data_IF_127768001555
#
_entry.id   IF_127768001555
#
_cell.length_a   1.000
_cell.length_b   1.000
_cell.length_c   1.000
_cell.angle_alpha   90.00
_cell.angle_beta   90.00
_cell.angle_gamma   90.00
#
_symmetry.space_group_name_H-M   'P 1'
#
loop_
_entity.id
_entity.type
_entity.pdbx_description
1 polymer ?
#
# COMPACT_ATOMS: atom_id res chain seq x y z
N UNK A 1 21.02 -4.01 -0.30
CA UNK A 1 20.07 -2.98 0.33
C UNK A 1 20.57 -2.65 1.85
N UNK A 2 20.96 -1.79 2.56
CA UNK A 2 20.68 -1.75 3.81
C UNK A 2 20.41 -2.72 5.00
N UNK A 3 19.90 -3.87 4.71
CA UNK A 3 19.09 -4.52 5.33
C UNK A 3 20.14 -6.41 4.72
N UNK A 4 20.39 -6.22 4.00
CA UNK A 4 21.74 -7.61 3.77
C UNK A 4 23.07 -7.08 4.29
N UNK A 5 23.65 -6.17 4.15
CA UNK A 5 24.53 -5.79 4.56
C UNK A 5 24.68 -5.62 5.98
N UNK A 6 23.57 -5.31 6.50
CA UNK A 6 23.67 -5.56 8.22
C UNK A 6 23.78 -6.89 8.91
N UNK A 7 22.92 -8.08 8.07
CA UNK A 7 22.70 -9.02 7.96
C UNK A 7 23.95 -10.39 7.70
N UNK A 8 24.82 -9.31 7.07
CA UNK A 8 26.39 -10.08 6.70
C UNK A 8 27.38 -9.89 7.91
N UNK A 9 27.01 -8.38 8.25
CA UNK A 9 27.98 -7.75 9.11
C UNK A 9 27.75 -8.73 10.41
N UNK A 10 26.68 -9.32 10.85
CA UNK A 10 26.34 -9.75 12.40
C UNK A 10 26.45 -11.52 11.64
N UNK A 11 26.67 -12.07 10.53
CA UNK A 11 26.88 -13.38 10.62
C UNK A 11 25.52 -14.06 10.07
N UNK A 12 24.62 -13.38 9.91
CA UNK A 12 22.98 -14.20 9.51
C UNK A 12 22.97 -13.65 8.32
N UNK A 13 22.40 -15.42 7.83
CA UNK A 13 22.36 -15.51 5.82
C UNK A 13 20.52 -15.27 6.16
N UNK A 14 20.51 -14.77 5.25
CA UNK A 14 18.76 -14.14 5.61
C UNK A 14 18.52 -15.72 4.21
N UNK A 15 17.11 -15.89 4.47
CA UNK A 15 16.45 -17.18 3.68
C UNK A 15 15.18 -16.72 3.14
N UNK A 16 15.23 -17.11 2.04
CA UNK A 16 13.27 -16.52 1.44
C UNK A 16 13.04 -17.44 1.11
N UNK A 17 11.27 -17.27 1.35
CA UNK A 17 10.98 -18.34 0.85
C UNK A 17 10.44 -18.57 -0.77
N UNK A 18 10.46 -19.73 -1.04
CA UNK A 18 10.16 -20.01 -2.55
C UNK A 18 8.70 -19.27 -2.95
N UNK A 19 8.59 -18.08 -3.91
CA UNK A 19 7.31 -17.67 -4.50
C UNK A 19 6.01 -18.38 -4.84
N UNK A 20 4.65 -18.19 -3.82
CA UNK A 20 4.00 -19.04 -3.38
C UNK A 20 4.06 -20.36 -3.05
N UNK A 21 4.41 -20.48 -2.13
CA UNK A 21 4.55 -21.80 -0.85
C UNK A 21 4.57 -21.26 0.22
N UNK A 22 3.19 -21.24 0.56
CA UNK A 22 2.65 -20.29 1.56
C UNK A 22 2.66 -21.47 2.87
N UNK A 23 3.03 -22.57 2.76
CA UNK A 23 3.24 -23.91 4.36
C UNK A 23 4.62 -23.59 4.67
N UNK A 24 5.63 -23.23 3.91
CA UNK A 24 6.47 -22.47 3.98
C UNK A 24 7.08 -21.96 5.90
N UNK A 25 5.84 -20.68 5.73
CA UNK A 25 5.95 -19.38 7.15
C UNK A 25 4.91 -20.31 8.22
N UNK A 26 4.48 -21.26 7.91
CA UNK A 26 3.16 -21.68 9.22
C UNK A 26 3.29 -21.31 10.23
N UNK A 27 4.43 -21.56 11.02
CA UNK A 27 4.68 -21.41 12.45
C UNK A 27 4.39 -20.08 12.84
N UNK A 28 5.33 -19.08 12.14
CA UNK A 28 5.13 -17.62 12.30
C UNK A 28 3.85 -17.00 11.53
N UNK A 29 3.25 -17.33 11.01
CA UNK A 29 1.44 -17.00 10.56
C UNK A 29 1.11 -17.48 11.87
N UNK A 30 1.13 -19.12 12.20
CA UNK A 30 0.20 -19.08 13.46
C UNK A 30 0.12 -17.97 14.53
N UNK A 31 1.54 -17.93 15.18
CA UNK A 31 2.05 -17.09 16.33
C UNK A 31 1.52 -15.37 16.17
N UNK A 32 1.52 -15.12 14.74
CA UNK A 32 0.83 -13.41 14.59
C UNK A 32 -0.46 -13.34 14.32
N UNK A 33 -1.51 -14.96 14.18
CA UNK A 33 -2.91 -14.58 14.08
C UNK A 33 -3.15 -14.87 15.38
N UNK A 34 -2.24 -15.62 16.77
CA UNK A 34 -2.35 -15.66 18.65
C UNK A 34 -2.13 -13.77 18.55
N UNK A 35 -1.56 -13.56 18.15
CA UNK A 35 -1.31 -12.01 18.68
C UNK A 35 -1.78 -11.20 18.20
N UNK A 36 -2.64 -11.48 16.88
CA UNK A 36 -3.63 -10.75 16.80
C UNK A 36 -4.95 -10.89 17.41
N UNK A 37 -5.71 -12.43 17.47
CA UNK A 37 -6.72 -12.60 18.15
C UNK A 37 -6.93 -11.95 19.44
N UNK A 38 -5.53 -12.35 19.53
CA UNK A 38 -5.39 -12.53 21.65
C UNK A 38 -4.92 -11.33 22.36
N UNK A 39 -4.46 -10.15 21.64
CA UNK A 39 -3.75 -8.63 21.93
C UNK A 39 -4.63 -7.95 21.10
N UNK A 40 -4.38 -8.16 19.81
CA UNK A 40 -4.52 -6.47 18.77
C UNK A 40 -6.54 -6.53 18.54
N UNK A 41 -6.77 -7.48 17.99
CA UNK A 41 -8.38 -7.54 17.91
C UNK A 41 -9.24 -6.87 18.99
N UNK A 42 -8.54 -7.09 20.58
CA UNK A 42 -9.02 -6.50 21.73
C UNK A 42 -9.68 -5.08 21.93
N UNK A 43 -8.80 -4.28 21.13
CA UNK A 43 -8.50 -2.77 21.24
C UNK A 43 -8.71 -2.38 19.65
N UNK A 44 -9.20 -1.67 19.88
CA UNK A 44 -9.94 -0.79 18.05
C UNK A 44 -8.85 -0.20 17.81
N UNK A 45 -8.44 0.80 19.19
CA UNK A 45 -7.81 2.21 19.59
C UNK A 45 -6.27 2.23 20.20
N UNK A 46 -5.08 2.13 20.05
CA UNK A 46 -4.37 2.22 21.36
C UNK A 46 -4.02 3.84 21.68
N UNK A 47 -4.16 3.84 23.14
CA UNK A 47 -3.88 5.62 23.66
C UNK A 47 -2.93 6.10 23.06
N UNK A 48 -1.39 5.21 23.49
CA UNK A 48 -0.34 5.69 23.01
C UNK A 48 0.94 4.99 22.40
N UNK A 49 1.65 5.17 22.08
CA UNK A 49 2.98 4.13 21.95
C UNK A 49 3.18 3.09 22.94
N UNK A 50 3.21 3.73 24.25
CA UNK A 50 4.01 3.36 25.32
C UNK A 50 3.01 2.16 25.74
N UNK A 51 2.33 2.34 26.66
CA UNK A 51 0.68 1.08 26.04
C UNK A 51 0.78 0.36 25.09
N UNK A 52 0.89 0.30 24.03
CA UNK A 52 1.13 -0.56 22.99
C UNK A 52 2.55 -1.84 23.18
N UNK A 53 3.39 -0.90 23.04
CA UNK A 53 4.83 -1.42 23.55
C UNK A 53 4.42 -2.51 24.87
N UNK A 54 4.39 -1.89 25.87
CA UNK A 54 3.86 -2.52 27.75
C UNK A 54 2.82 -3.62 26.88
N UNK A 55 1.54 -3.51 26.61
CA UNK A 55 0.68 -4.31 25.98
C UNK A 55 1.38 -5.58 25.10
N UNK A 56 1.76 -5.42 24.08
CA UNK A 56 3.32 -6.20 23.54
C UNK A 56 4.33 -6.91 24.29
N UNK A 57 4.92 -6.14 24.86
CA UNK A 57 5.79 -7.19 26.41
C UNK A 57 5.00 -7.64 27.05
N UNK A 58 4.22 -7.63 27.55
CA UNK A 58 3.53 -8.61 28.52
C UNK A 58 2.90 -9.54 27.60
N UNK A 59 2.45 -9.71 26.50
CA UNK A 59 2.04 -10.66 25.65
C UNK A 59 3.14 -11.46 25.27
N UNK A 60 4.56 -10.81 24.75
CA UNK A 60 5.50 -11.92 24.56
C UNK A 60 6.23 -12.66 25.58
N UNK A 61 6.23 -12.33 26.82
CA UNK A 61 6.67 -12.16 28.08
C UNK A 61 5.27 -13.56 28.80
N UNK A 62 4.32 -13.58 28.46
CA UNK A 62 3.08 -14.90 28.78
C UNK A 62 3.30 -15.94 27.64
N UNK A 63 3.41 -15.02 26.52
CA UNK A 63 3.78 -16.49 25.34
C UNK A 63 4.85 -17.36 25.48
N UNK A 64 5.51 -16.48 25.77
CA UNK A 64 7.12 -17.57 25.72
C UNK A 64 7.44 -18.04 27.01
N UNK A 65 6.98 -17.78 28.39
CA UNK A 65 7.42 -18.11 29.99
C UNK A 65 5.86 -18.88 30.63
N UNK A 66 5.10 -18.47 30.01
CA UNK A 66 4.06 -19.37 30.87
C UNK A 66 2.43 -20.22 30.18
N UNK A 67 2.68 -19.30 28.83
CA UNK A 67 1.78 -20.58 27.75
C UNK A 67 2.18 -21.94 27.53
N UNK A 68 1.54 -23.16 27.84
CA UNK A 68 1.99 -24.43 27.45
C UNK A 68 1.43 -24.74 26.05
N UNK A 69 2.52 -25.21 25.17
CA UNK A 69 2.34 -25.58 23.89
C UNK A 69 1.97 -27.04 23.54
N UNK A 70 1.11 -27.11 23.09
CA UNK A 70 0.99 -28.99 22.48
C UNK A 70 2.08 -29.68 21.91
N UNK A 71 2.67 -28.78 20.61
CA UNK A 71 3.53 -29.17 20.06
C UNK A 71 5.16 -28.95 20.83
N UNK A 72 4.99 -29.08 21.69
CA UNK A 72 6.41 -28.61 22.78
C UNK A 72 5.93 -29.82 23.91
N UNK A 73 5.31 -30.46 24.32
CA UNK A 73 4.81 -31.35 25.01
C UNK A 73 4.18 -30.30 26.42
N UNK A 74 3.51 -29.64 26.14
CA UNK A 74 3.10 -28.67 27.20
C UNK A 74 4.02 -27.98 28.00
N UNK A 75 5.56 -27.58 27.04
CA UNK A 75 6.34 -26.67 27.73
C UNK A 75 5.95 -25.64 26.97
N UNK A 76 6.95 -24.25 27.37
CA UNK A 76 6.88 -22.73 26.84
C UNK A 76 8.24 -23.01 26.02
N UNK A 77 8.22 -21.77 25.39
CA UNK A 77 8.67 -21.60 24.00
C UNK A 77 10.24 -21.57 24.31
N UNK A 78 10.29 -20.76 25.70
CA UNK A 78 11.76 -20.23 26.35
C UNK A 78 12.69 -21.36 26.83
N UNK A 79 11.53 -22.74 27.24
CA UNK A 79 12.05 -23.50 28.04
C UNK A 79 12.90 -24.58 26.87
N UNK A 80 12.62 -24.46 25.62
CA UNK A 80 13.71 -24.83 24.59
C UNK A 80 14.76 -23.54 23.96
N UNK A 81 15.06 -22.84 23.96
CA UNK A 81 15.85 -21.99 23.80
C UNK A 81 16.73 -21.53 25.11
N UNK A 82 18.08 -22.30 25.19
CA UNK A 82 19.32 -22.26 26.11
C UNK A 82 19.98 -20.94 25.68
N UNK A 83 19.95 -19.44 26.51
CA UNK A 83 21.38 -18.98 25.93
C UNK A 83 22.34 -19.22 26.38
N UNK A 84 23.33 -18.92 24.72
CA UNK A 84 24.89 -18.79 24.83
C UNK A 84 25.69 -18.08 26.08
N UNK A 85 26.18 -18.61 26.94
CA UNK A 85 26.96 -17.64 27.92
C UNK A 85 27.78 -16.71 27.49
N UNK A 86 27.80 -15.70 28.00
CA UNK A 86 27.84 -14.42 27.49
C UNK A 86 29.35 -14.10 26.72
N UNK A 87 30.41 -14.92 26.85
CA UNK A 87 31.62 -15.37 26.30
C UNK A 87 31.77 -15.87 24.87
N UNK A 88 30.91 -16.53 24.58
CA UNK A 88 30.62 -17.46 23.17
C UNK A 88 29.43 -16.61 22.14
N UNK A 89 29.11 -15.37 22.64
CA UNK A 89 28.42 -14.44 22.02
C UNK A 89 29.06 -13.36 21.20
N UNK A 90 28.52 -13.67 19.60
CA UNK A 90 29.25 -13.08 18.04
C UNK A 90 28.99 -11.42 18.79
N UNK A 91 29.82 -10.37 18.79
CA UNK A 91 29.64 -9.26 18.65
C UNK A 91 28.54 -8.35 17.67
N UNK A 92 27.62 -8.02 18.45
CA UNK A 92 26.42 -7.36 17.70
C UNK A 92 26.71 -6.14 17.56
N UNK A 93 26.62 -6.17 15.97
CA UNK A 93 27.25 -4.45 14.87
C UNK A 93 25.76 -3.76 14.75
N UNK A 94 25.20 -3.03 15.47
CA UNK A 94 23.70 -2.33 15.70
C UNK A 94 24.10 -1.27 14.40
N UNK A 95 23.74 -0.78 13.36
CA UNK A 95 23.63 0.82 12.85
C UNK A 95 23.17 1.54 13.66
N UNK A 96 24.31 2.74 13.64
CA UNK A 96 24.40 3.27 14.37
C UNK A 96 23.14 4.55 14.61
N UNK A 97 22.31 4.51 13.75
CA UNK A 97 20.95 4.96 13.86
C UNK A 97 20.03 4.37 14.69
N UNK A 98 19.90 2.86 15.37
CA UNK A 98 19.54 2.37 16.30
C UNK A 98 20.07 2.23 17.79
N UNK A 99 21.40 2.51 17.69
CA UNK A 99 22.24 2.87 18.76
C UNK A 99 21.79 3.79 19.49
N UNK A 100 21.11 5.05 18.88
CA UNK A 100 20.34 6.18 19.82
C UNK A 100 19.30 6.04 20.27
N UNK A 101 18.40 5.17 19.97
CA UNK A 101 16.98 4.77 20.14
C UNK A 101 17.05 3.31 21.09
N UNK A 102 17.87 3.05 21.81
CA UNK A 102 18.08 2.15 22.90
C UNK A 102 18.08 3.16 24.41
N UNK A 103 17.24 2.84 25.35
CA UNK A 103 17.23 3.11 26.40
C UNK A 103 18.07 2.48 27.17
N UNK A 104 19.14 3.34 27.71
CA UNK A 104 19.86 2.83 28.41
C UNK A 104 19.53 1.38 29.68
N UNK A 105 19.88 0.34 29.40
CA UNK A 105 19.66 -0.77 30.33
C UNK A 105 19.29 -0.19 31.71
N UNK A 106 17.78 -0.39 32.14
CA UNK A 106 18.12 -0.17 33.66
C UNK A 106 17.93 -1.53 34.29
N UNK A 107 19.17 -1.48 35.49
CA UNK A 107 19.45 -2.14 36.08
C UNK A 107 18.31 -2.54 37.21
N UNK A 108 17.38 -3.57 36.78
CA UNK A 108 16.42 -3.58 38.08
C UNK A 108 17.09 -3.78 39.51
N UNK A 109 17.60 -3.05 40.15
CA UNK A 109 17.84 -3.69 41.51
C UNK A 109 16.22 -3.51 42.59
N UNK A 110 16.03 -4.39 42.96
CA UNK A 110 15.02 -4.80 43.86
C UNK A 110 15.42 -3.65 45.19
N UNK A 111 14.48 -2.59 45.38
CA UNK A 111 14.24 -2.30 46.43
C UNK A 111 13.73 -3.39 48.42
N UNK A 112 14.35 -4.07 48.95
CA UNK A 112 13.85 -4.17 50.49
C UNK A 112 13.81 -3.21 51.49
N UNK A 113 13.28 -3.25 52.55
CA UNK A 113 12.60 -1.71 53.34
C UNK A 113 13.41 -1.39 53.50
N UNK A 114 12.96 0.08 54.60
CA UNK A 114 13.40 0.89 55.49
C UNK A 114 13.49 1.00 56.91
N UNK A 115 14.36 1.48 57.95
CA UNK A 115 13.92 2.92 58.40
C UNK A 115 14.97 4.20 59.10
N UNK A 116 13.61 4.95 59.03
CA UNK A 116 14.03 6.39 59.48
C UNK A 116 15.47 6.63 59.37
N UNK A 117 15.37 8.55 59.53
CA UNK A 117 14.82 9.58 59.10
C UNK A 117 15.49 11.21 58.82
N UNK A 118 14.82 11.84 58.79
CA UNK A 118 14.19 13.25 59.09
C UNK A 118 13.86 14.45 58.27
N UNK A 119 12.53 14.69 57.92
CA UNK A 119 12.22 16.11 57.63
C UNK A 119 13.01 17.16 56.98
N UNK A 120 12.95 18.09 56.07
CA UNK A 120 12.18 19.25 56.08
C UNK A 120 11.77 19.69 54.56
N UNK A 121 10.71 19.90 54.36
CA UNK A 121 10.14 20.98 53.70
C UNK A 121 10.53 22.12 53.10
N UNK A 122 10.15 22.53 51.94
CA UNK A 122 10.08 24.08 51.39
C UNK A 122 9.44 23.95 50.19
N UNK A 123 7.87 24.28 49.63
CA UNK A 123 7.24 25.24 48.52
C UNK A 123 7.91 25.25 47.47
N UNK A 124 7.05 25.08 46.27
CA UNK A 124 7.40 25.37 44.88
C UNK A 124 7.61 26.80 44.72
N UNK A 125 7.96 27.28 43.52
CA UNK A 125 7.95 28.66 43.20
C UNK A 125 7.89 29.16 41.69
N UNK A 126 7.58 29.39 40.88
CA UNK A 126 7.60 29.54 39.17
C UNK A 126 8.39 30.86 39.42
N UNK A 127 9.23 31.29 38.29
CA UNK A 127 10.03 32.52 37.93
C UNK A 127 9.25 32.75 36.07
N UNK A 128 9.47 34.02 36.26
CA UNK A 128 8.65 34.40 34.68
C UNK A 128 10.17 34.32 33.59
N UNK A 129 9.40 34.45 32.42
CA UNK A 129 10.29 35.16 31.31
C UNK A 129 10.32 36.75 31.07
N UNK A 130 10.60 37.07 30.64
CA UNK A 130 10.84 38.77 30.36
C UNK A 130 10.71 39.07 28.88
N UNK A 131 9.80 39.31 28.12
CA UNK A 131 9.82 39.70 26.92
C UNK A 131 10.84 40.68 25.85
N UNK A 132 11.43 40.14 25.18
CA UNK A 132 11.64 41.13 23.86
C UNK A 132 12.59 42.82 23.57
N UNK A 133 13.52 42.77 22.98
CA UNK A 133 12.52 43.70 21.57
C UNK A 133 12.53 43.05 20.25
N UNK A 134 11.58 43.69 19.61
CA UNK A 134 11.29 43.89 18.32
C UNK A 134 12.73 44.50 17.45
N UNK A 135 13.00 44.19 16.48
CA UNK A 135 13.50 44.59 15.44
C UNK A 135 13.26 44.35 13.96
N UNK A 136 12.63 45.14 12.99
CA UNK A 136 12.07 45.02 11.96
C UNK A 136 13.03 44.83 10.93
N UNK A 137 12.50 43.91 9.38
CA UNK A 137 12.91 44.19 8.25
C UNK A 137 12.68 43.63 7.34
N UNK A 138 10.99 44.02 6.12
CA UNK A 138 11.32 44.62 5.40
C UNK A 138 10.77 43.71 3.83
N UNK A 139 10.30 42.35 4.47
CA UNK A 139 9.39 41.60 3.02
C UNK A 139 7.94 40.33 4.70
N UNK A 140 7.30 40.85 4.30
CA UNK A 140 6.42 40.35 5.33
C UNK A 140 6.03 39.04 4.92
N UNK A 141 6.44 37.69 5.28
CA UNK A 141 5.81 36.78 5.69
C UNK A 141 5.99 36.11 6.87
N UNK A 142 5.11 35.63 7.79
CA UNK A 142 5.14 34.93 8.78
C UNK A 142 5.75 33.63 8.40
N UNK A 143 6.80 33.24 9.35
CA UNK A 143 8.09 32.01 8.81
C UNK A 143 7.30 30.54 8.79
N UNK A 144 5.66 30.40 9.66
CA UNK A 144 4.88 29.36 9.94
C UNK A 144 4.04 29.29 8.35
N UNK A 145 4.13 30.06 7.80
CA UNK A 145 3.11 30.11 6.11
C UNK A 145 3.93 30.28 5.08
N UNK A 146 5.44 29.88 5.31
CA UNK A 146 6.41 29.72 3.66
C UNK A 146 5.84 29.02 2.93
N UNK A 147 5.51 29.26 2.03
CA UNK A 147 5.31 28.52 0.50
C UNK A 147 6.08 29.06 -0.61
N UNK A 148 6.93 28.14 -0.89
CA UNK A 148 7.74 27.94 -2.41
C UNK A 148 7.65 27.45 -4.04
N UNK A 149 7.68 28.03 -4.24
CA UNK A 149 7.18 27.39 -6.14
C UNK A 149 8.45 27.27 -6.80
N UNK A 150 9.33 26.45 -7.80
CA UNK A 150 10.21 26.17 -7.98
C UNK A 150 9.97 25.15 -9.58
N UNK A 151 10.82 25.16 -10.51
CA UNK A 151 10.51 23.68 -11.43
C UNK A 151 11.73 23.14 -11.61
N UNK A 152 11.57 21.41 -11.91
CA UNK A 152 12.84 20.97 -11.88
C UNK A 152 12.62 19.52 -13.38
N UNK A 153 13.27 19.53 -13.49
CA UNK A 153 13.71 18.44 -14.75
C UNK A 153 13.80 16.99 -13.99
N UNK A 154 12.79 16.28 -14.77
CA UNK A 154 12.79 14.53 -14.30
C UNK A 154 14.03 14.21 -15.17
N UNK A 155 15.37 13.76 -14.06
CA UNK A 155 16.09 12.67 -14.60
C UNK A 155 15.64 11.76 -15.43
N UNK A 156 16.66 10.78 -15.82
CA UNK A 156 16.45 9.50 -17.06
C UNK A 156 15.91 8.47 -15.74
N UNK A 157 16.40 8.37 -14.41
CA UNK A 157 15.72 7.57 -13.26
C UNK A 157 14.73 7.54 -12.83
N UNK A 158 13.83 8.67 -13.21
CA UNK A 158 12.58 9.18 -13.24
C UNK A 158 12.32 9.97 -11.49
N UNK A 159 13.23 9.84 -10.73
CA UNK A 159 13.50 10.10 -9.34
C UNK A 159 14.75 11.49 -8.63
N UNK A 160 13.25 12.40 -8.86
CA UNK A 160 13.81 13.55 -8.37
C UNK A 160 14.18 14.10 -7.51
N UNK A 161 15.07 14.33 -6.37
CA UNK A 161 15.51 14.53 -5.38
C UNK A 161 15.44 16.16 -5.23
N UNK A 162 15.12 16.67 -4.11
CA UNK A 162 15.14 18.40 -3.44
C UNK A 162 15.36 18.04 -2.15
N UNK A 163 16.52 18.67 -1.62
CA UNK A 163 16.73 19.18 -0.07
C UNK A 163 16.97 17.72 0.56
N UNK A 164 17.37 16.37 0.30
CA UNK A 164 17.19 14.79 0.57
C UNK A 164 15.98 14.73 0.81
N UNK A 165 14.84 15.13 0.06
CA UNK A 165 13.50 14.35 -0.25
C UNK A 165 13.52 13.80 -1.61
N UNK A 166 13.29 12.51 -1.44
CA UNK A 166 12.92 11.80 -2.61
C UNK A 166 11.66 11.88 -3.51
N UNK A 167 11.47 12.10 -4.54
CA UNK A 167 10.04 12.19 -5.27
C UNK A 167 10.30 11.30 -6.81
N UNK A 168 9.17 10.32 -6.37
CA UNK A 168 9.46 9.12 -7.90
C UNK A 168 8.16 9.44 -8.57
N UNK A 169 8.85 9.94 -10.29
CA UNK A 169 7.69 9.88 -11.37
C UNK A 169 7.65 9.19 -12.56
N UNK A 170 8.75 8.01 -12.23
CA UNK A 170 8.89 7.08 -12.94
C UNK A 170 9.68 7.87 -14.46
N UNK A 171 10.37 6.88 -15.11
CA UNK A 171 11.73 6.85 -16.11
C UNK A 171 10.54 7.17 -17.65
N UNK A 172 9.20 7.11 -17.85
CA UNK A 172 8.32 7.92 -18.82
C UNK A 172 8.42 9.23 -18.92
N UNK A 173 8.86 9.71 -17.54
CA UNK A 173 8.53 11.09 -17.42
C UNK A 173 10.00 11.95 -17.49
N UNK A 174 11.01 10.98 -17.92
CA UNK A 174 12.16 11.63 -18.18
C UNK A 174 12.23 12.98 -19.03
N UNK A 175 13.42 13.80 -18.95
CA UNK A 175 13.24 15.23 -19.65
C UNK A 175 11.76 15.95 -19.47
N UNK A 176 10.78 15.50 -18.86
CA UNK A 176 10.02 16.50 -18.72
C UNK A 176 9.96 17.62 -17.56
N UNK A 177 9.51 18.72 -17.63
CA UNK A 177 9.79 19.88 -16.56
C UNK A 177 8.61 19.86 -15.95
N UNK A 178 8.80 19.42 -14.22
CA UNK A 178 7.51 19.54 -13.28
C UNK A 178 8.12 20.71 -12.42
N UNK A 179 6.73 21.53 -12.32
CA UNK A 179 6.37 22.29 -11.08
C UNK A 179 5.96 21.95 -9.70
N UNK A 180 7.10 22.74 -9.00
CA UNK A 180 7.01 22.11 -7.42
C UNK A 180 6.12 23.35 -6.50
N UNK A 181 5.16 22.84 -5.49
CA UNK A 181 4.68 23.93 -4.89
C UNK A 181 4.95 23.68 -3.31
N UNK A 182 6.03 24.14 -2.79
CA UNK A 182 6.18 23.49 -1.28
C UNK A 182 6.08 24.44 0.13
N UNK A 183 5.51 23.90 0.90
CA UNK A 183 5.66 24.56 2.11
C UNK A 183 6.01 23.42 3.67
N UNK A 184 6.18 23.79 4.61
CA UNK A 184 6.24 22.81 5.44
C UNK A 184 5.90 21.60 5.72
N UNK A 185 4.57 21.78 5.09
CA UNK A 185 3.52 20.36 5.72
C UNK A 185 3.14 19.48 4.58
N UNK A 186 3.34 19.95 2.91
CA UNK A 186 3.20 19.19 2.00
C UNK A 186 4.03 19.66 0.63
N UNK A 187 4.21 19.25 -0.13
CA UNK A 187 4.62 19.27 -1.80
C UNK A 187 3.81 19.04 -2.82
N UNK A 188 3.50 19.57 -3.72
CA UNK A 188 2.37 19.44 -4.50
C UNK A 188 3.72 19.41 -5.56
N UNK A 189 3.35 18.15 -6.72
CA UNK A 189 4.17 18.14 -7.79
C UNK A 189 3.08 18.94 -9.09
N UNK A 190 3.38 19.39 -9.77
CA UNK A 190 2.54 19.75 -11.13
C UNK A 190 3.01 20.22 -12.54
N UNK A 191 2.30 19.11 -13.53
CA UNK A 191 2.79 19.35 -14.90
C UNK A 191 1.22 19.56 -15.61
N UNK A 192 2.00 20.91 -16.16
CA UNK A 192 1.26 21.89 -17.17
C UNK A 192 -0.24 22.66 -16.47
N UNK A 193 -0.19 22.76 -15.23
CA UNK A 193 -0.95 23.12 -14.29
C UNK A 193 -1.80 21.91 -13.68
N UNK A 194 -1.66 20.68 -14.46
CA UNK A 194 -2.55 19.06 -13.45
C UNK A 194 -1.34 18.94 -12.25
N UNK A 195 -1.91 18.84 -11.10
CA UNK A 195 -1.34 17.87 -10.56
C UNK A 195 -1.02 16.41 -10.26
N UNK A 196 0.00 16.22 -10.29
CA UNK A 196 0.69 15.12 -10.62
C UNK A 196 0.80 14.41 -9.31
N UNK A 197 1.52 14.60 -8.10
CA UNK A 197 0.97 14.06 -6.61
C UNK A 197 1.31 15.25 -5.58
N UNK A 198 0.64 14.79 -4.51
CA UNK A 198 1.03 15.53 -3.24
C UNK A 198 2.13 14.60 -2.25
N UNK A 199 2.83 15.07 -1.67
CA UNK A 199 3.69 14.17 -0.53
C UNK A 199 3.35 15.21 0.61
N UNK A 200 3.57 14.99 2.08
CA UNK A 200 3.77 15.10 3.58
C UNK A 200 5.37 15.90 2.70
N UNK A 201 5.58 16.90 3.16
CA UNK A 201 6.84 17.69 3.24
C UNK A 201 7.95 17.09 4.36
N UNK A 202 9.25 16.79 3.92
CA UNK A 202 10.13 16.89 4.81
C UNK A 202 11.11 17.79 5.11
N UNK A 203 10.17 19.30 4.55
CA UNK A 203 11.31 20.57 4.06
C UNK A 203 11.16 21.38 5.34
N UNK A 204 12.32 21.63 6.25
CA UNK A 204 12.24 22.74 7.26
C UNK A 204 12.08 23.96 6.40
N UNK A 205 12.28 25.30 7.20
CA UNK A 205 11.74 26.33 6.79
C UNK A 205 12.87 27.03 6.12
N UNK A 206 14.24 26.66 7.11
CA UNK A 206 15.37 26.76 6.26
C UNK A 206 15.75 26.48 5.09
N UNK A 207 15.18 24.86 4.45
CA UNK A 207 15.36 24.75 3.35
C UNK A 207 14.35 24.89 2.19
N UNK A 208 13.23 25.88 2.41
CA UNK A 208 12.54 26.33 1.76
C UNK A 208 13.03 28.07 1.26
N UNK A 209 13.41 28.54 2.21
CA UNK A 209 14.33 29.78 2.23
C UNK A 209 15.54 29.65 1.49
N UNK A 210 16.14 28.45 1.33
CA UNK A 210 17.29 28.33 0.14
C UNK A 210 17.03 27.87 -0.69
N UNK A 211 15.72 27.16 -1.25
CA UNK A 211 14.89 27.01 -2.29
C UNK A 211 14.47 28.44 -3.21
N UNK A 212 14.05 28.99 -2.08
CA UNK A 212 13.55 31.02 -2.81
C UNK A 212 15.45 31.12 -3.35
N UNK A 213 16.33 31.25 -2.08
CA UNK A 213 17.21 31.78 -2.78
C UNK A 213 18.49 31.09 -4.42
N UNK A 214 17.44 29.85 -4.20
CA UNK A 214 18.27 29.14 -5.66
C UNK A 214 17.48 29.07 -6.80
N UNK A 215 16.51 30.46 -7.08
CA UNK A 215 15.97 30.55 -7.73
C UNK A 215 13.91 30.39 -8.00
N UNK A 216 13.54 29.81 -6.35
CA UNK A 216 12.29 29.34 -6.21
C UNK A 216 11.53 30.91 -6.12
N UNK A 217 10.14 31.03 -6.28
CA UNK A 217 9.48 32.16 -5.92
C UNK A 217 8.63 31.94 -5.15
N UNK A 218 8.71 32.80 -3.82
CA UNK A 218 7.36 32.67 -3.52
C UNK A 218 6.14 32.26 -3.49
N UNK A 219 5.57 31.41 -3.36
CA UNK A 219 4.30 30.22 -3.71
C UNK A 219 3.20 31.14 -3.61
N UNK A 220 2.33 31.43 -4.45
CA UNK A 220 0.62 31.35 -4.12
C UNK A 220 -0.09 30.81 -3.09
N UNK A 221 -1.22 30.97 -2.66
CA UNK A 221 -2.25 29.98 -1.86
C UNK A 221 -2.27 28.64 -2.35
N UNK A 222 -1.97 27.32 -1.74
CA UNK A 222 -1.84 26.33 -2.66
C UNK A 222 -2.99 26.01 -2.85
N UNK A 223 -2.44 25.33 -4.69
CA UNK A 223 -3.02 25.35 -5.70
C UNK A 223 -4.41 24.18 -5.46
N UNK A 224 -4.36 23.74 -4.49
CA UNK A 224 -5.66 22.80 -3.52
C UNK A 224 -5.44 23.36 -2.34
N UNK A 225 -6.52 23.86 -1.97
CA UNK A 225 -7.04 23.65 -0.47
C UNK A 225 -6.59 22.38 0.23
N UNK A 226 -5.96 22.37 1.30
CA UNK A 226 -5.83 21.36 2.32
C UNK A 226 -7.24 20.36 2.51
N UNK A 227 -8.03 20.14 1.80
CA UNK A 227 -9.65 20.01 1.27
C UNK A 227 -9.90 20.21 -0.20
N UNK A 228 -10.17 19.15 -0.99
CA UNK A 228 -10.37 19.23 -2.69
C UNK A 228 -11.54 20.12 -3.07
N UNK A 229 -10.81 21.31 -4.01
CA UNK A 229 -11.61 21.57 -4.84
C UNK A 229 -12.17 21.38 -5.66
N UNK A 230 -13.16 19.45 -5.68
CA UNK A 230 -14.15 19.24 -6.46
C UNK A 230 -15.59 18.98 -5.64
N UNK A 231 -16.63 19.53 -6.08
CA UNK A 231 -17.87 19.24 -5.48
C UNK A 231 -18.04 18.05 -5.06
N UNK A 232 -17.94 17.60 -3.34
CA UNK A 232 -18.20 16.02 -3.44
C UNK A 232 -19.30 15.38 -4.02
N UNK A 233 -19.15 15.39 -5.42
CA UNK A 233 -19.67 13.99 -6.42
C UNK A 233 -19.50 14.18 -7.84
N UNK A 234 -18.20 15.20 -8.08
CA UNK A 234 -17.56 14.97 -9.33
C UNK A 234 -17.08 13.93 -9.57
N UNK A 235 -17.43 13.27 -10.92
CA UNK A 235 -16.70 11.99 -11.16
C UNK A 235 -15.38 12.19 -11.39
N UNK A 236 -14.13 11.59 -11.00
CA UNK A 236 -12.67 11.90 -11.28
C UNK A 236 -12.13 10.23 -11.59
N UNK A 237 -11.35 10.72 -12.42
CA UNK A 237 -10.66 9.87 -13.64
C UNK A 237 -9.19 9.81 -12.39
N UNK A 238 -8.72 8.24 -12.84
CA UNK A 238 -7.13 7.61 -12.47
C UNK A 238 -6.98 6.03 -13.00
N UNK A 239 -5.21 6.74 -13.86
CA UNK A 239 -4.82 5.90 -14.26
C UNK A 239 -4.26 5.04 -13.67
N UNK A 240 -4.43 3.41 -13.33
CA UNK A 240 -3.23 2.44 -12.67
C UNK A 240 -2.81 1.24 -13.36
N UNK A 241 -1.80 0.89 -12.92
CA UNK A 241 -1.26 -0.18 -13.79
C UNK A 241 -1.70 -1.61 -12.67
N UNK A 242 -1.91 -2.71 -13.66
CA UNK A 242 -3.02 -3.59 -12.81
C UNK A 242 -1.41 -4.49 -12.53
N UNK A 243 -1.53 -5.33 -11.28
CA UNK A 243 -0.44 -5.78 -10.93
C UNK A 243 -0.90 -7.53 -11.37
N UNK A 244 0.21 -8.07 -11.31
CA UNK A 244 0.37 -9.48 -11.80
C UNK A 244 -0.72 -10.49 -11.12
N UNK A 245 -1.08 -9.76 -10.10
CA UNK A 245 -2.75 -10.76 -9.12
C UNK A 245 -3.96 -10.02 -9.94
N UNK A 246 -3.91 -9.37 -10.67
CA UNK A 246 -5.32 -8.57 -10.91
C UNK A 246 -6.06 -7.18 -9.75
N UNK A 247 -4.68 -6.75 -9.57
CA UNK A 247 -5.36 -5.40 -8.27
C UNK A 247 -4.81 -3.92 -8.80
N UNK A 248 -5.37 -2.94 -8.37
CA UNK A 248 -5.25 -1.41 -9.11
C UNK A 248 -4.73 -1.41 -7.25
N UNK A 249 -3.65 0.14 -7.12
CA UNK A 249 -3.75 0.47 -5.80
C UNK A 249 -4.66 2.11 -6.24
N UNK A 250 -5.70 2.51 -4.75
CA UNK A 250 -6.56 3.15 -5.17
C UNK A 250 -6.28 3.57 -3.38
N UNK A 251 -6.48 5.04 -3.06
CA UNK A 251 -5.86 5.50 -1.34
C UNK A 251 -5.39 4.70 -0.59
N UNK A 252 -4.20 3.89 -1.19
CA UNK A 252 -2.90 3.14 -0.54
C UNK A 252 -3.46 1.98 -0.15
N UNK A 253 -5.18 1.56 -0.96
CA UNK A 253 -5.32 0.50 -0.92
C UNK A 253 -5.31 -0.46 -2.33
N UNK A 254 -5.54 -2.07 -2.01
CA UNK A 254 -5.33 -2.94 -2.96
C UNK A 254 -6.66 -3.19 -3.17
N UNK A 255 -7.19 -3.19 -4.77
CA UNK A 255 -8.43 -3.33 -4.56
C UNK A 255 -8.60 -4.11 -6.38
N UNK A 256 -9.18 -5.77 -6.05
CA UNK A 256 -8.95 -6.47 -6.85
C UNK A 256 -9.85 -6.07 -8.24
N UNK A 257 -9.21 -5.91 -9.56
CA UNK A 257 -9.94 -5.23 -10.60
C UNK A 257 -10.62 -6.66 -11.70
N UNK A 258 -9.28 -7.86 -11.49
CA UNK A 258 -9.35 -9.37 -12.22
C UNK A 258 -7.80 -9.33 -12.88
N UNK A 259 -7.22 -10.28 -12.79
CA UNK A 259 -6.27 -10.65 -13.78
C UNK A 259 -6.21 -10.62 -14.71
N UNK A 260 -7.31 -10.80 -15.63
CA UNK A 260 -7.41 -10.99 -17.06
C UNK A 260 -6.75 -9.44 -17.45
N UNK A 261 -6.72 -8.62 -16.60
CA UNK A 261 -6.04 -7.28 -17.17
C UNK A 261 -4.85 -6.97 -16.62
N UNK A 262 -4.33 -7.90 -15.87
CA UNK A 262 -2.97 -7.67 -15.14
C UNK A 262 -2.15 -7.58 -16.46
N UNK A 263 -0.63 -6.56 -15.89
CA UNK A 263 0.38 -5.50 -16.86
C UNK A 263 -0.33 -4.59 -17.72
N UNK A 264 -1.46 -4.66 -17.78
CA UNK A 264 -2.03 -3.74 -18.22
C UNK A 264 -2.40 -2.58 -17.62
N UNK A 265 -2.65 -0.52 -18.23
CA UNK A 265 -2.64 0.37 -17.56
C UNK A 265 -4.16 0.25 -17.99
N UNK A 266 -4.77 0.60 -17.12
CA UNK A 266 -6.26 0.89 -17.25
C UNK A 266 -7.07 2.64 -16.61
N UNK A 267 -8.18 2.68 -16.95
CA UNK A 267 -8.49 4.51 -16.53
C UNK A 267 -9.54 3.70 -15.45
N UNK A 268 -9.05 4.43 -14.28
CA UNK A 268 -10.51 4.27 -12.90
C UNK A 268 -11.18 5.19 -13.18
N UNK A 269 -12.67 5.49 -13.49
CA UNK A 269 -13.28 6.30 -13.24
C UNK A 269 -13.99 6.05 -12.20
N UNK A 270 -14.32 7.05 -11.15
CA UNK A 270 -14.82 7.33 -9.71
C UNK A 270 -16.24 8.14 -9.91
N UNK A 271 -17.35 7.81 -10.18
CA UNK A 271 -18.40 8.03 -9.88
C UNK A 271 -19.38 8.16 -8.68
N UNK A 272 -19.23 8.84 -7.79
CA UNK A 272 -20.04 8.86 -7.07
C UNK A 272 -19.56 6.79 -6.15
N UNK A 273 -21.36 6.20 -6.00
CA UNK A 273 -20.64 5.11 -5.54
C UNK A 273 -20.52 3.74 -6.84
N UNK A 274 -19.66 4.29 -7.57
CA UNK A 274 -19.83 3.46 -8.61
C UNK A 274 -18.07 3.82 -9.36
N UNK A 275 -17.54 2.35 -9.51
CA UNK A 275 -16.05 2.20 -9.89
C UNK A 275 -16.29 1.73 -11.66
N UNK A 276 -15.31 2.68 -12.59
CA UNK A 276 -15.79 2.30 -13.93
C UNK A 276 -14.25 1.98 -14.17
N UNK A 277 -13.81 0.96 -14.62
CA UNK A 277 -13.15 0.29 -15.62
C UNK A 277 -12.99 1.25 -16.57
N UNK A 278 -12.06 1.31 -17.16
CA UNK A 278 -12.10 2.11 -18.61
C UNK A 278 -10.92 1.92 -19.39
N UNK A 279 -10.90 1.82 -20.71
CA UNK A 279 -10.04 1.88 -21.55
C UNK A 279 -10.10 2.02 -23.08
N UNK A 280 -9.60 3.44 -23.06
CA UNK A 280 -9.47 3.68 -24.21
C UNK A 280 -10.67 4.40 -24.87
N UNK A 281 -11.61 4.72 -23.53
CA UNK A 281 -12.92 5.19 -23.87
C UNK A 281 -14.39 4.24 -23.99
N UNK A 282 -13.54 3.18 -23.61
CA UNK A 282 -14.36 2.24 -23.45
C UNK A 282 -14.45 1.37 -22.28
N UNK A 283 -15.86 1.36 -21.80
CA UNK A 283 -16.05 0.75 -20.28
C UNK A 283 -15.83 -0.84 -20.78
N UNK A 284 -14.70 -1.08 -19.47
CA UNK A 284 -14.45 -2.61 -19.58
C UNK A 284 -15.63 -3.23 -18.57
N UNK A 285 -15.22 -2.41 -17.37
CA UNK A 285 -16.81 -3.25 -16.16
C UNK A 285 -16.68 -2.03 -15.01
N UNK A 286 -17.84 -2.57 -14.72
CA UNK A 286 -18.67 -1.63 -13.57
C UNK A 286 -18.27 -2.59 -12.21
N UNK A 287 -18.00 -1.94 -10.86
CA UNK A 287 -18.02 -2.16 -9.72
C UNK A 287 -18.65 -1.51 -8.80
N UNK A 288 -18.43 -1.62 -7.24
CA UNK A 288 -19.27 -0.87 -6.98
C UNK A 288 -18.00 -0.05 -6.61
N UNK A 289 -17.63 1.37 -6.14
CA UNK A 289 -16.81 1.96 -5.36
C UNK A 289 -16.54 1.92 -3.75
N UNK A 290 -15.18 1.46 -3.71
CA UNK A 290 -15.03 0.87 -2.31
C UNK A 290 -14.39 1.92 -1.64
N UNK A 291 -14.48 2.79 -1.76
CA UNK A 291 -14.21 4.56 -1.08
C UNK A 291 -14.99 5.53 -0.98
N UNK A 292 -14.61 6.09 0.10
CA UNK A 292 -15.48 7.21 0.59
C UNK A 292 -14.84 9.00 -0.10
N UNK A 293 -15.88 9.51 -0.04
CA UNK A 293 -15.81 10.91 -0.71
C UNK A 293 -14.33 11.22 -0.53
N UNK A 294 -13.62 11.13 0.76
CA UNK A 294 -12.83 11.72 1.67
C UNK A 294 -11.42 10.96 0.92
N UNK A 295 -11.43 9.76 0.68
CA UNK A 295 -10.83 8.69 0.28
C UNK A 295 -10.11 9.49 -1.39
N UNK A 296 -11.50 9.64 -2.13
CA UNK A 296 -11.35 9.72 -3.39
C UNK A 296 -10.46 11.46 -3.60
N UNK A 297 -10.47 12.29 -2.65
CA UNK A 297 -9.52 13.18 -2.68
C UNK A 297 -8.36 13.24 -2.89
N UNK A 298 -8.03 12.06 -1.37
CA UNK A 298 -6.47 11.69 -1.61
C UNK A 298 -5.99 10.96 -2.43
N UNK A 299 -6.24 10.76 -3.97
CA UNK A 299 -6.46 9.68 -4.91
C UNK A 299 -4.99 10.70 -5.40
N UNK A 300 -3.65 10.00 -5.87
CA UNK A 300 -2.87 10.34 -6.40
C UNK A 300 -2.98 10.54 -7.91
N UNK A 301 -2.38 11.74 -8.73
CA UNK A 301 -2.89 11.60 -10.12
C UNK A 301 -3.93 11.64 -10.53
N UNK A 302 -5.14 11.81 -9.56
CA UNK A 302 -6.60 12.13 -10.06
C UNK A 302 -7.15 13.43 -10.75
N UNK A 303 -7.65 12.95 -12.19
CA UNK A 303 -7.78 14.29 -12.77
C UNK A 303 -9.87 14.20 -12.75
N UNK A 304 -10.17 15.76 -13.05
CA UNK A 304 -11.77 15.54 -13.70
C UNK A 304 -11.79 14.19 -14.21
N UNK A 305 -12.76 13.33 -14.80
CA UNK A 305 -13.30 12.65 -15.42
C UNK A 305 -13.73 13.50 -16.81
N UNK A 306 -13.47 12.40 -18.38
CA UNK A 306 -14.00 12.76 -19.24
C UNK A 306 -15.24 12.80 -19.57
N UNK A 307 -15.80 12.60 -21.00
CA UNK A 307 -16.95 12.13 -20.95
C UNK A 307 -17.27 10.47 -20.92
N UNK A 308 -18.42 10.74 -20.85
CA UNK A 308 -19.04 8.70 -19.97
C UNK A 308 -18.12 8.24 -20.84
N UNK A 309 -17.96 6.80 -20.88
CA UNK A 309 -17.30 5.66 -21.39
C UNK A 309 -18.64 5.06 -22.25
N UNK A 310 -18.18 4.90 -23.53
CA UNK A 310 -19.14 4.12 -24.45
C UNK A 310 -18.53 2.64 -23.72
N UNK A 311 -20.37 2.05 -24.03
CA UNK A 311 -20.38 0.61 -23.74
C UNK A 311 -19.49 -0.37 -24.43
N UNK A 312 -18.97 -1.36 -23.58
CA UNK A 312 -17.96 -2.32 -24.34
C UNK A 312 -18.93 -3.15 -25.56
N UNK A 313 -17.80 -3.70 -26.05
CA UNK A 313 -18.41 -4.53 -27.23
C UNK A 313 -18.91 -5.69 -26.73
N UNK A 314 -20.42 -5.64 -27.18
CA UNK A 314 -21.33 -7.24 -27.02
C UNK A 314 -21.24 -7.86 -27.97
N UNK A 315 -21.10 -8.90 -28.23
CA UNK A 315 -21.30 -9.81 -27.05
C UNK A 315 -20.09 -10.18 -26.30
N UNK A 316 -20.14 -10.22 -24.73
CA UNK A 316 -19.24 -10.93 -24.14
C UNK A 316 -18.69 -12.51 -24.20
N UNK A 317 -17.24 -12.63 -24.82
CA UNK A 317 -17.05 -13.73 -25.46
C UNK A 317 -16.13 -14.41 -24.24
N UNK A 318 -15.92 -15.47 -24.27
CA UNK A 318 -15.40 -16.19 -22.92
C UNK A 318 -15.32 -18.10 -22.81
N UNK A 319 -13.94 -18.26 -23.22
CA UNK A 319 -13.41 -19.46 -23.24
C UNK A 319 -13.62 -20.66 -21.51
N UNK A 320 -14.74 -21.72 -22.02
CA UNK A 320 -14.42 -22.58 -20.86
C UNK A 320 -14.06 -24.30 -21.80
N UNK A 321 -13.45 -24.60 -20.33
CA UNK A 321 -13.16 -26.11 -20.51
C UNK A 321 -14.21 -27.01 -20.24
N UNK A 322 -14.86 -28.29 -21.39
CA UNK A 322 -15.47 -28.65 -20.23
C UNK A 322 -15.20 -29.70 -19.50
N UNK A 323 -15.32 -30.07 -18.36
CA UNK A 323 -15.24 -31.46 -17.66
C UNK A 323 -15.40 -32.54 -18.15
N UNK A 324 -15.31 -33.68 -17.35
CA UNK A 324 -15.02 -34.87 -17.80
C UNK A 324 -16.70 -35.32 -18.13
N UNK A 325 -17.82 -34.79 -16.90
CA UNK A 325 -19.15 -35.07 -17.02
C UNK A 325 -20.01 -34.24 -18.09
N UNK A 326 -18.99 -33.49 -19.37
CA UNK A 326 -20.30 -33.15 -20.17
C UNK A 326 -19.92 -31.49 -19.69
N UNK A 327 -20.11 -30.96 -18.55
CA UNK A 327 -20.35 -30.10 -17.94
C UNK A 327 -19.22 -28.22 -18.20
N UNK A 328 -20.06 -26.93 -18.26
CA UNK A 328 -18.78 -25.92 -17.78
C UNK A 328 -19.76 -25.06 -16.83
N UNK A 329 -19.11 -24.24 -15.89
CA UNK A 329 -19.36 -23.21 -14.94
C UNK A 329 -19.27 -22.03 -15.73
N UNK A 330 -20.00 -20.74 -15.55
CA UNK A 330 -20.01 -19.63 -15.96
C UNK A 330 -20.78 -18.93 -14.92
N UNK A 331 -20.67 -17.56 -14.71
CA UNK A 331 -20.91 -16.76 -13.56
C UNK A 331 -21.25 -17.70 -12.37
N UNK A 332 -21.46 -18.43 -12.19
CA UNK A 332 -22.17 -19.40 -11.41
C UNK A 332 -22.94 -20.68 -11.37
N UNK A 333 -23.42 -20.19 -12.83
CA UNK A 333 -24.57 -21.22 -13.55
C UNK A 333 -23.68 -22.59 -14.15
N UNK A 334 -24.35 -23.34 -14.27
CA UNK A 334 -23.47 -25.07 -14.42
C UNK A 334 -24.57 -25.07 -16.01
N UNK A 335 -23.49 -25.57 -16.81
CA UNK A 335 -24.59 -25.77 -18.36
C UNK A 335 -24.12 -27.03 -18.66
N UNK A 336 -25.05 -27.89 -19.23
CA UNK A 336 -24.72 -29.20 -19.78
C UNK A 336 -24.59 -29.37 -20.89
N UNK A 337 -23.38 -29.47 -21.55
CA UNK A 337 -23.00 -29.26 -23.46
C UNK A 337 -23.30 -30.75 -23.65
N UNK A 338 -22.82 -31.90 -23.00
CA UNK A 338 -22.92 -33.32 -23.24
C UNK A 338 -21.38 -33.78 -23.02
N UNK A 339 -21.19 -35.31 -22.63
CA UNK A 339 -19.67 -35.93 -22.67
C UNK A 339 -18.96 -36.25 -24.22
N UNK A 340 -19.57 -35.59 -25.41
CA UNK A 340 -18.87 -35.75 -26.36
C UNK A 340 -18.22 -34.38 -26.64
N UNK A 341 -18.65 -33.28 -26.01
CA UNK A 341 -17.59 -32.28 -25.69
C UNK A 341 -16.56 -31.99 -24.31
N UNK A 342 -16.23 -33.22 -23.69
CA UNK A 342 -15.43 -33.40 -22.83
C UNK A 342 -14.44 -33.12 -22.60
N UNK A 343 -13.63 -32.40 -22.17
CA UNK A 343 -12.08 -32.24 -22.41
C UNK A 343 -11.97 -30.83 -23.64
N UNK A 344 -12.83 -30.62 -24.62
CA UNK A 344 -12.69 -29.70 -25.48
C UNK A 344 -12.94 -28.71 -24.79
N UNK A 345 -12.27 -27.07 -25.55
CA UNK A 345 -12.69 -25.56 -25.04
C UNK A 345 -13.41 -24.90 -26.01
N UNK A 346 -14.81 -24.88 -25.24
CA UNK A 346 -15.76 -24.05 -26.00
C UNK A 346 -15.28 -22.36 -25.73
N UNK A 347 -16.10 -21.69 -26.68
CA UNK A 347 -16.15 -20.49 -26.57
C UNK A 347 -17.75 -20.02 -26.12
N UNK A 348 -17.74 -19.44 -25.09
CA UNK A 348 -18.79 -18.84 -24.50
C UNK A 348 -19.44 -17.71 -24.65
N UNK A 349 -20.32 -17.22 -25.68
CA UNK A 349 -21.23 -15.94 -25.51
C UNK A 349 -21.89 -15.82 -24.48
N UNK A 350 -22.22 -14.25 -23.90
CA UNK A 350 -22.55 -13.94 -22.87
C UNK A 350 -23.53 -12.60 -23.28
N UNK A 351 -25.09 -12.91 -24.08
CA UNK A 351 -25.93 -12.13 -24.01
C UNK A 351 -27.00 -11.66 -22.81
N UNK A 352 -27.63 -10.59 -23.10
CA UNK A 352 -28.85 -10.38 -21.83
C UNK A 352 -29.23 -10.98 -21.13
N UNK A 353 -29.93 -12.37 -21.93
CA UNK A 353 -31.05 -13.59 -21.10
C UNK A 353 -30.30 -14.39 -21.74
N UNK A 354 -29.42 -15.01 -22.35
CA UNK A 354 -28.85 -16.44 -23.05
C UNK A 354 -27.48 -16.53 -23.12
N UNK A 355 -26.76 -17.44 -22.75
CA UNK A 355 -25.74 -18.32 -22.65
C UNK A 355 -25.33 -19.16 -24.35
N UNK A 356 -24.97 -18.62 -25.30
CA UNK A 356 -24.71 -19.46 -26.19
C UNK A 356 -23.29 -19.98 -26.42
N UNK A 357 -23.05 -21.16 -26.05
CA UNK A 357 -21.67 -22.29 -26.22
C UNK A 357 -21.36 -22.68 -27.74
N UNK A 358 -20.06 -22.59 -27.90
CA UNK A 358 -19.78 -22.96 -29.78
C UNK A 358 -18.58 -23.65 -29.19
N UNK A 359 -18.51 -24.43 -30.60
CA UNK A 359 -17.52 -25.79 -30.11
C UNK A 359 -17.00 -24.87 -31.87
N UNK A 360 -15.42 -24.03 -31.87
CA UNK A 360 -15.30 -23.55 -32.99
C UNK A 360 -16.45 -22.24 -33.73
N UNK A 361 -17.04 -22.68 -34.76
CA UNK A 361 -17.81 -21.79 -35.72
C UNK A 361 -19.33 -22.53 -35.06
N UNK A 362 -19.20 -23.54 -35.05
CA UNK A 362 -20.88 -24.47 -34.76
C UNK A 362 -21.03 -24.05 -33.06
N UNK A 363 -22.18 -23.55 -33.53
CA UNK A 363 -23.22 -23.52 -31.86
C UNK A 363 -23.75 -24.90 -31.02
N UNK A 364 -22.61 -25.14 -29.98
CA UNK A 364 -23.34 -26.35 -29.47
C UNK A 364 -24.35 -26.64 -28.34
N UNK A 365 -24.63 -25.07 -27.77
CA UNK A 365 -26.15 -24.95 -27.41
C UNK A 365 -26.15 -24.04 -26.86
N UNK A 366 -27.67 -23.24 -26.73
CA UNK A 366 -27.64 -21.91 -26.36
C UNK A 366 -29.15 -21.86 -25.32
N UNK A 367 -28.42 -21.31 -23.57
CA UNK A 367 -29.04 -21.25 -22.72
C UNK A 367 -29.46 -20.04 -21.75
N UNK A 368 -30.74 -20.23 -21.28
CA UNK A 368 -31.15 -19.03 -20.52
C UNK A 368 -29.96 -18.58 -19.73
N UNK A 369 -29.72 -17.09 -19.19
CA UNK A 369 -28.93 -16.71 -18.71
C UNK A 369 -30.02 -16.76 -17.16
N UNK A 370 -29.91 -17.48 -16.04
CA UNK A 370 -30.04 -17.51 -14.79
C UNK A 370 -29.34 -16.47 -13.40
N UNK A 371 -28.29 -15.88 -14.12
CA UNK A 371 -27.43 -15.65 -13.10
C UNK A 371 -27.01 -14.04 -13.03
N UNK A 372 -27.16 -12.74 -12.44
CA UNK A 372 -26.65 -11.42 -12.80
C UNK A 372 -25.41 -11.58 -12.42
N UNK A 373 -24.68 -12.55 -11.81
CA UNK A 373 -23.06 -12.48 -11.63
C UNK A 373 -22.37 -11.91 -12.63
N UNK A 374 -21.44 -11.11 -12.57
CA UNK A 374 -20.40 -10.87 -13.75
C UNK A 374 -19.40 -12.12 -13.78
N UNK A 375 -19.15 -12.09 -15.52
CA UNK A 375 -17.98 -13.48 -15.26
C UNK A 375 -16.47 -12.94 -14.75
N UNK A 376 -16.30 -13.79 -14.01
CA UNK A 376 -15.00 -13.59 -13.26
C UNK A 376 -14.29 -14.04 -13.76
N UNK A 377 -13.78 -15.06 -14.85
CA UNK A 377 -12.93 -15.57 -15.41
C UNK A 377 -13.07 -15.66 -16.96
N UNK A 378 -12.27 -15.00 -17.92
CA UNK A 378 -12.44 -14.63 -19.24
C UNK A 378 -11.15 -15.96 -20.01
N UNK A 379 -10.34 -16.24 -19.34
CA UNK A 379 -9.83 -17.22 -20.04
C UNK A 379 -9.40 -18.55 -19.15
N UNK A 380 -9.07 -19.90 -19.88
CA UNK A 380 -9.51 -21.19 -19.56
C UNK A 380 -7.65 -20.90 -18.49
N UNK A 381 -6.89 -20.50 -19.09
CA UNK A 381 -5.73 -20.53 -18.87
C UNK A 381 -4.98 -19.09 -18.04
N UNK A 382 -4.01 -18.71 -17.35
CA UNK A 382 -3.41 -17.83 -16.96
C UNK A 382 -2.16 -17.60 -18.43
N UNK A 383 -2.29 -16.77 -19.31
CA UNK A 383 -1.29 -16.41 -20.48
C UNK A 383 0.21 -16.92 -20.08
N UNK A 384 0.40 -18.38 -20.57
CA UNK A 384 1.77 -18.71 -20.11
C UNK A 384 2.88 -17.37 -20.70
N UNK A 385 3.97 -17.11 -19.71
CA UNK A 385 5.34 -16.22 -19.86
C UNK A 385 5.76 -17.17 -21.61
N UNK A 386 5.91 -16.04 -22.55
CA UNK A 386 6.44 -16.33 -23.49
C UNK A 386 8.22 -17.14 -23.08
N UNK A 387 7.90 -18.47 -23.69
CA UNK A 387 8.69 -19.10 -23.27
C UNK A 387 10.03 -18.70 -24.50
N UNK A 388 11.21 -18.28 -23.53
CA UNK A 388 12.45 -17.96 -24.40
C UNK A 388 12.80 -19.06 -25.15
N UNK A 389 12.97 -18.78 -26.39
CA UNK A 389 13.77 -19.76 -27.19
C UNK A 389 14.75 -20.59 -26.53
N UNK A 390 15.39 -20.97 -25.76
CA UNK A 390 16.59 -21.21 -25.80
C UNK A 390 17.08 -21.65 -26.92
N UNK A 391 17.95 -20.92 -27.50
CA UNK A 391 18.81 -21.03 -29.04
C UNK A 391 19.43 -22.70 -28.72
N UNK A 392 18.99 -23.20 -29.68
CA UNK A 392 19.58 -24.42 -30.28
C UNK A 392 20.85 -24.44 -30.72
N UNK A 393 21.84 -24.97 -30.04
CA UNK A 393 23.37 -24.90 -30.60
C UNK A 393 24.13 -23.37 -30.47
#
# INVERSE_FOLDING_TARGET
MLFERICRENGIVARNTKPRSPTTTGKVEQFHQTLQRELLDQLAVWPDLEAAQAAVDAFRDEYNTNRPHQALGMAFPAARFIPRPADERLPLQLPTTLTAALPASVSTSCPEPAPTAATTAVTAQVVPVPSTPLMLSANGFDPVDLAVEFTRVVPGSGNVTVRGQQFWLGPDRAGTTVAFWANTTVVHLLTNGVRLKSVPSRLAVADLQRLLADGGRPAGSPPIPVGGSGEPGDPVEVDRLVNACGQISLAGRQHPIGYHFAGRRVTVRLDGALLQLVDNGVLLRNLPTPLTAAEVVRICDARPAGPAPRPGPEPVRVDRRVSSRGAIVIAGQRIHIGIAHAGRTLTVEAADHTWRVHDGDRLAVEVGRTTTKPIARYKVRKPEARRRRQAAQ
#
